data_IF_089191246441
#
_entry.id   IF_089191246441
#
_cell.length_a   1.000
_cell.length_b   1.000
_cell.length_c   1.000
_cell.angle_alpha   90.00
_cell.angle_beta   90.00
_cell.angle_gamma   90.00
#
_symmetry.space_group_name_H-M   'P 1'
#
loop_
_entity.id
_entity.type
_entity.pdbx_description
1 polymer ?
#
# COMPACT_ATOMS: atom_id res chain seq x y z
N UNK A 1 -3.47 15.10 -25.45
CA UNK A 1 -3.12 14.08 -25.43
C UNK A 1 -2.52 13.49 -25.21
N UNK A 2 -1.43 14.00 -24.45
CA UNK A 2 -0.69 13.26 -24.05
C UNK A 2 -0.84 13.03 -23.18
N UNK A 3 -1.15 13.83 -22.86
CA UNK A 3 -1.18 13.72 -21.77
C UNK A 3 -1.81 12.41 -21.40
N UNK A 4 -2.52 11.83 -21.91
CA UNK A 4 -3.19 10.54 -21.80
C UNK A 4 -2.07 9.97 -22.31
N UNK A 5 -1.19 9.24 -22.29
CA UNK A 5 0.11 8.42 -21.97
C UNK A 5 0.11 8.59 -20.55
N UNK A 6 0.38 9.70 -19.81
CA UNK A 6 0.76 9.46 -18.70
C UNK A 6 0.01 9.19 -17.47
N UNK A 7 -1.97 9.07 -18.07
CA UNK A 7 -3.28 8.82 -17.63
C UNK A 7 -2.95 7.44 -17.85
N UNK A 8 -1.72 6.61 -17.95
CA UNK A 8 -1.65 5.19 -18.50
C UNK A 8 -1.10 4.18 -17.28
N UNK A 9 -0.22 4.82 -16.63
CA UNK A 9 0.40 4.11 -15.55
C UNK A 9 -0.78 4.09 -14.50
N UNK A 10 -0.97 2.21 -14.44
CA UNK A 10 -1.54 2.37 -13.56
C UNK A 10 -1.49 2.18 -11.86
N UNK A 11 -2.08 2.08 -11.86
CA UNK A 11 -1.72 2.85 -10.10
C UNK A 11 -0.68 2.08 -9.47
N UNK A 12 -0.72 0.59 -9.51
CA UNK A 12 0.02 -0.07 -9.05
C UNK A 12 1.56 0.21 -9.15
N UNK A 13 2.00 0.79 -10.34
CA UNK A 13 3.00 1.31 -10.97
C UNK A 13 3.17 2.55 -10.50
N UNK A 14 2.69 2.94 -9.92
CA UNK A 14 3.17 4.49 -9.26
C UNK A 14 4.13 4.00 -8.04
N UNK A 15 5.42 5.01 -7.65
CA UNK A 15 5.99 5.01 -7.02
C UNK A 15 5.54 5.10 -5.41
N UNK A 16 4.74 5.84 -5.28
CA UNK A 16 4.37 5.71 -3.58
C UNK A 16 3.44 4.64 -3.82
N UNK A 17 2.76 4.02 -4.31
CA UNK A 17 2.19 2.82 -3.87
C UNK A 17 2.92 1.73 -3.93
N UNK A 18 3.95 1.14 -5.27
CA UNK A 18 4.97 0.85 -4.93
C UNK A 18 5.57 0.78 -3.61
N UNK A 19 6.30 1.33 -3.07
CA UNK A 19 6.67 1.99 -1.79
C UNK A 19 6.01 1.34 -0.91
N UNK A 20 4.53 1.29 -0.85
CA UNK A 20 4.05 0.99 0.35
C UNK A 20 3.68 -0.72 0.22
N UNK A 21 3.53 -1.14 -0.82
CA UNK A 21 2.99 -2.25 -0.89
C UNK A 21 4.65 -3.16 0.02
N UNK A 22 5.77 -2.48 -0.79
CA UNK A 22 6.80 -3.31 -0.73
C UNK A 22 7.42 -3.38 0.98
N UNK A 23 6.90 -2.27 1.44
CA UNK A 23 6.78 -2.40 3.10
C UNK A 23 6.17 -2.90 3.76
N UNK A 24 4.87 -3.21 3.05
CA UNK A 24 3.58 -4.00 3.63
C UNK A 24 3.93 -5.39 3.56
N UNK A 25 4.94 -5.75 2.38
CA UNK A 25 4.96 -7.14 2.19
C UNK A 25 6.17 -7.48 2.81
N UNK A 26 7.22 -6.69 3.60
CA UNK A 26 8.47 -6.86 4.41
C UNK A 26 7.94 -7.13 5.87
N UNK A 27 7.05 -6.02 6.51
CA UNK A 27 6.15 -6.34 7.81
C UNK A 27 5.57 -7.28 7.90
N UNK A 28 5.07 -8.10 6.70
CA UNK A 28 4.36 -9.17 6.89
C UNK A 28 5.31 -10.09 6.66
N UNK A 29 6.39 -10.04 6.54
CA UNK A 29 7.18 -11.03 6.61
C UNK A 29 7.91 -11.48 7.72
N UNK A 30 8.06 -9.65 8.38
CA UNK A 30 9.15 -9.95 9.73
C UNK A 30 7.83 -10.06 10.88
N UNK A 31 6.43 -10.30 10.47
CA UNK A 31 5.63 -10.77 11.90
C UNK A 31 5.25 -11.73 11.75
N UNK A 32 4.87 -12.79 12.68
CA UNK A 32 4.08 -14.21 12.57
C UNK A 32 2.79 -14.08 13.18
N UNK A 33 1.87 -15.14 13.08
CA UNK A 33 0.89 -15.57 13.27
C UNK A 33 -0.53 -14.33 12.87
N UNK A 34 -1.69 -14.03 14.51
CA UNK A 34 -2.39 -13.20 13.77
C UNK A 34 -1.92 -12.09 13.30
N UNK A 35 -0.63 -10.91 13.40
CA UNK A 35 -0.22 -10.06 12.70
C UNK A 35 0.00 -10.12 11.25
N UNK A 36 0.97 -10.98 11.04
CA UNK A 36 1.02 -11.50 9.91
C UNK A 36 -0.37 -11.46 9.11
N UNK A 37 -1.11 -12.35 9.37
CA UNK A 37 -2.68 -11.92 8.73
C UNK A 37 -3.32 -10.87 8.58
N UNK A 38 -3.50 -10.43 9.71
CA UNK A 38 -4.39 -8.60 9.69
C UNK A 38 -3.37 -8.44 8.51
N UNK A 39 -1.81 -7.93 8.73
CA UNK A 39 -0.97 -7.27 7.45
C UNK A 39 -1.13 -7.59 6.16
N UNK A 40 -1.26 -9.17 6.15
CA UNK A 40 -1.71 -9.40 4.34
C UNK A 40 -3.02 -9.25 4.22
N UNK A 41 -4.19 -9.25 4.76
CA UNK A 41 -5.60 -8.56 4.98
C UNK A 41 -5.30 -6.96 4.05
N UNK A 42 -4.57 -6.46 5.10
CA UNK A 42 -4.61 -5.25 4.48
C UNK A 42 -4.06 -4.39 3.48
N UNK A 43 -3.05 -6.05 2.91
CA UNK A 43 -2.10 -5.76 1.62
C UNK A 43 -2.79 -5.41 0.66
N UNK A 44 -3.69 -6.49 0.66
CA UNK A 44 -5.03 -7.25 -0.37
C UNK A 44 -6.04 -6.47 -0.43
N UNK A 45 -6.45 -5.63 0.62
CA UNK A 45 -7.43 -4.64 0.42
C UNK A 45 -6.63 -3.39 -0.38
N UNK A 46 -5.64 -3.37 -0.23
CA UNK A 46 -4.32 -2.15 -0.83
C UNK A 46 -5.21 -2.30 -2.37
N UNK A 47 -4.58 -3.09 -2.31
CA UNK A 47 -3.92 -3.83 -3.93
C UNK A 47 -5.34 -3.65 -4.61
N UNK A 48 -6.77 -3.84 -4.22
CA UNK A 48 -8.07 -4.01 -4.63
C UNK A 48 -8.33 -2.38 -4.63
N UNK A 49 -8.10 -2.02 -3.49
CA UNK A 49 -7.94 -0.09 -4.61
C UNK A 49 -7.49 -0.13 -5.42
N UNK A 50 -5.93 -0.08 -5.50
CA UNK A 50 -5.47 0.13 -6.72
C UNK A 50 -6.01 -0.21 -8.02
N UNK A 51 -6.46 -1.53 -8.19
CA UNK A 51 -7.49 -1.76 -9.14
C UNK A 51 -8.25 -1.09 -9.17
N UNK A 52 -9.07 -0.59 -8.21
CA UNK A 52 -10.39 0.49 -8.83
C UNK A 52 -9.91 1.41 -10.33
N UNK A 53 -8.57 1.73 -9.36
CA UNK A 53 -7.96 2.77 -10.48
C UNK A 53 -8.71 4.51 -9.99
N UNK A 54 -9.33 4.62 -8.68
CA UNK A 54 -10.42 5.13 -8.74
C UNK A 54 -9.32 6.30 -7.25
N UNK A 55 -9.20 7.63 -8.09
CA UNK A 55 -8.21 8.42 -7.55
C UNK A 55 -8.79 8.88 -6.18
N UNK A 56 -9.71 8.94 -5.66
CA UNK A 56 -9.95 8.98 -5.05
C UNK A 56 -9.84 8.95 -3.36
N UNK A 57 -10.22 7.20 -3.95
CA UNK A 57 -9.87 5.86 -2.64
C UNK A 57 -8.76 5.80 -2.95
N UNK A 58 -7.65 5.68 -3.44
CA UNK A 58 -6.51 5.50 -3.59
C UNK A 58 -5.78 6.77 -2.81
N UNK A 59 -5.93 7.75 -2.75
CA UNK A 59 -5.37 8.68 -2.04
C UNK A 59 -5.77 8.53 -0.72
N UNK A 60 -6.82 8.17 -0.09
CA UNK A 60 -7.55 8.01 0.97
C UNK A 60 -6.50 6.44 1.70
N UNK A 61 -6.60 5.73 0.60
CA UNK A 61 -6.09 4.50 0.84
C UNK A 61 -4.44 4.79 1.31
N UNK A 62 -4.26 5.14 0.46
CA UNK A 62 -2.51 5.36 0.74
C UNK A 62 -2.59 6.04 2.45
N UNK A 63 -3.25 6.97 2.69
CA UNK A 63 -2.66 7.92 3.98
C UNK A 63 -3.28 6.71 4.93
N UNK A 64 -4.33 6.10 5.06
CA UNK A 64 -4.58 4.75 6.28
C UNK A 64 -3.85 3.84 5.94
N UNK A 65 -3.59 3.20 4.71
CA UNK A 65 -2.33 1.79 4.96
C UNK A 65 -1.05 2.70 5.35
N UNK A 66 -0.67 3.96 4.82
CA UNK A 66 0.98 4.13 5.46
C UNK A 66 0.74 4.35 7.09
N UNK A 67 -0.60 4.87 7.49
CA UNK A 67 -0.62 5.17 8.98
C UNK A 67 -0.64 3.59 9.76
N UNK A 68 -0.91 2.63 9.13
CA UNK A 68 -1.51 1.91 8.93
C UNK A 68 -0.25 0.65 9.57
N UNK A 69 0.76 0.45 8.43
CA UNK A 69 2.21 0.11 8.29
C UNK A 69 2.70 0.79 9.74
N UNK A 70 2.77 1.71 9.81
CA UNK A 70 3.86 2.59 11.11
C UNK A 70 3.58 2.16 12.12
N UNK A 71 2.43 1.61 12.95
CA UNK A 71 2.05 0.86 13.93
C UNK A 71 2.93 -0.53 14.07
N UNK A 72 3.51 -1.05 12.71
CA UNK A 72 4.38 -2.38 13.00
C UNK A 72 5.37 -1.74 12.67
N UNK A 73 5.74 -0.89 12.19
CA UNK A 73 7.52 -0.01 11.62
C UNK A 73 8.28 0.13 12.78
N UNK A 74 7.56 0.60 13.62
CA UNK A 74 8.26 1.67 14.91
C UNK A 74 9.36 1.21 15.48
N UNK A 75 9.42 -0.01 15.78
CA UNK A 75 10.54 -0.24 16.57
C UNK A 75 11.92 0.53 16.22
N UNK A 76 12.55 0.99 14.80
CA UNK A 76 13.72 1.17 14.68
C UNK A 76 13.91 1.89 14.86
N UNK A 77 12.79 2.94 15.36
CA UNK A 77 13.20 4.72 15.00
C UNK A 77 14.08 4.78 16.09
N UNK A 78 14.14 4.62 16.47
CA UNK A 78 14.89 4.97 18.12
C UNK A 78 15.89 5.25 17.78
#
# INVERSE_FOLDING_TARGET
SHLSAALKVHPREQQENIYLLEKGKRLYEEHLGDQRQIIGHRIMIFERILESQDHAQIRRAQSEFAEFLSHYDCGWLL
#
